data_IF_373729134876
#
_entry.id   IF_373729134876
#
_cell.length_a   1.000
_cell.length_b   1.000
_cell.length_c   1.000
_cell.angle_alpha   90.00
_cell.angle_beta   90.00
_cell.angle_gamma   90.00
#
_symmetry.space_group_name_H-M   'P 1'
#
loop_
_entity.id
_entity.type
_entity.pdbx_description
1 polymer ?
#
# COMPACT_ATOMS: atom_id res chain seq x y z
N UNK A 1 6.27 2.53 23.23
CA UNK A 1 6.09 3.96 23.98
C UNK A 1 4.78 4.58 23.19
N UNK A 2 3.92 5.12 23.76
CA UNK A 2 2.85 6.10 23.35
C UNK A 2 3.22 6.99 22.44
N UNK A 3 3.30 7.50 21.39
CA UNK A 3 3.57 8.78 20.16
C UNK A 3 4.10 10.24 21.03
N UNK A 4 2.39 10.18 22.11
CA UNK A 4 2.38 11.31 22.57
C UNK A 4 3.59 11.52 23.57
N UNK A 5 4.74 11.12 23.69
CA UNK A 5 5.88 11.36 24.40
C UNK A 5 6.60 11.97 23.76
N UNK A 6 6.74 11.79 22.53
CA UNK A 6 7.94 12.84 21.78
C UNK A 6 7.94 14.09 21.86
N UNK A 7 8.92 14.66 21.36
CA UNK A 7 9.11 16.35 21.32
C UNK A 7 8.15 16.01 19.64
N UNK A 8 7.85 17.23 19.08
CA UNK A 8 7.39 17.39 17.91
C UNK A 8 8.29 17.09 17.01
N UNK A 9 9.80 17.34 16.95
CA UNK A 9 10.93 16.87 15.74
C UNK A 9 11.05 15.77 15.77
N UNK A 10 10.75 14.69 17.31
CA UNK A 10 11.40 13.65 17.46
C UNK A 10 9.80 12.37 16.85
N UNK A 11 8.71 13.19 16.91
CA UNK A 11 7.61 12.45 16.30
C UNK A 11 7.81 12.52 14.83
N UNK A 12 8.09 13.69 14.06
CA UNK A 12 8.54 14.14 12.69
C UNK A 12 9.35 13.15 12.14
N UNK A 13 10.59 13.08 12.86
CA UNK A 13 11.57 11.86 12.36
C UNK A 13 10.94 10.30 12.80
N UNK A 14 10.39 9.83 13.24
CA UNK A 14 9.91 8.63 13.44
C UNK A 14 8.65 8.22 12.64
N UNK A 15 8.01 9.91 11.94
CA UNK A 15 7.60 9.09 10.59
C UNK A 15 8.18 9.61 9.47
N UNK A 16 9.22 9.83 9.19
CA UNK A 16 10.38 10.04 8.23
C UNK A 16 11.07 8.82 8.14
N UNK A 17 10.80 7.95 7.72
CA UNK A 17 11.18 6.72 7.34
C UNK A 17 12.57 7.09 6.72
N UNK A 18 12.83 7.98 5.52
CA UNK A 18 14.12 8.49 4.60
C UNK A 18 15.00 9.17 5.60
N UNK A 19 14.79 9.62 7.21
CA UNK A 19 15.84 9.62 8.27
C UNK A 19 16.21 8.28 8.28
N UNK A 20 16.26 7.18 8.08
CA UNK A 20 17.23 6.45 7.90
C UNK A 20 18.12 5.87 7.46
N UNK A 21 18.05 6.48 6.02
CA UNK A 21 18.98 6.11 4.97
C UNK A 21 19.43 7.59 4.52
N UNK A 22 20.76 7.10 4.20
CA UNK A 22 21.75 8.38 3.65
C UNK A 22 21.16 9.64 2.51
N UNK A 23 20.35 8.65 1.46
CA UNK A 23 19.75 9.27 0.48
C UNK A 23 18.32 8.38 0.07
N UNK A 24 17.51 8.96 0.41
CA UNK A 24 15.96 8.28 -0.34
C UNK A 24 15.99 8.29 -1.47
N UNK A 25 16.47 9.25 -2.56
CA UNK A 25 16.46 9.59 -4.05
C UNK A 25 17.11 8.23 -4.44
N UNK A 26 18.04 7.71 -4.33
CA UNK A 26 19.04 6.47 -4.60
C UNK A 26 17.75 5.43 -4.86
N UNK A 27 16.97 5.27 -3.76
CA UNK A 27 15.81 3.89 -3.59
C UNK A 27 14.77 4.57 -4.89
N UNK A 28 14.05 5.50 -4.59
CA UNK A 28 12.73 6.17 -5.93
C UNK A 28 13.42 5.98 -6.92
N UNK A 29 15.17 6.46 -7.85
CA UNK A 29 15.41 6.29 -8.53
C UNK A 29 15.22 4.84 -8.83
N UNK A 30 16.14 4.00 -8.40
CA UNK A 30 16.04 2.27 -8.34
C UNK A 30 14.63 1.76 -9.02
N UNK A 31 13.53 2.17 -7.99
CA UNK A 31 11.90 1.89 -8.33
C UNK A 31 11.87 2.44 -9.62
N UNK A 32 11.82 3.32 -10.19
CA UNK A 32 11.58 4.59 -11.31
C UNK A 32 12.45 3.22 -12.54
N UNK A 33 13.28 2.85 -12.29
CA UNK A 33 14.34 2.11 -13.45
C UNK A 33 13.78 1.02 -13.29
N UNK A 34 13.59 0.09 -11.89
CA UNK A 34 13.47 -1.25 -12.30
C UNK A 34 12.05 -1.52 -12.69
N UNK A 35 10.73 -0.44 -12.54
CA UNK A 35 9.76 -0.47 -13.30
C UNK A 35 9.44 -0.05 -14.57
N UNK A 36 10.61 0.48 -14.97
CA UNK A 36 10.41 0.99 -16.40
C UNK A 36 10.96 -0.23 -16.76
N UNK A 37 11.86 -1.34 -16.48
CA UNK A 37 12.63 -2.14 -16.94
C UNK A 37 11.75 -3.07 -17.03
N UNK A 38 10.45 -3.58 -16.51
CA UNK A 38 9.94 -4.63 -16.20
C UNK A 38 8.49 -4.28 -17.49
N UNK A 39 8.31 -3.04 -17.26
CA UNK A 39 7.38 -2.99 -18.48
C UNK A 39 8.04 -2.90 -19.86
N UNK A 40 9.18 -2.66 -20.02
CA UNK A 40 9.92 -3.28 -21.38
C UNK A 40 10.26 -4.80 -21.72
N UNK A 41 10.67 -5.55 -20.35
CA UNK A 41 10.76 -7.25 -20.60
C UNK A 41 9.45 -7.84 -20.65
N UNK A 42 8.48 -7.90 -20.36
CA UNK A 42 7.27 -8.26 -19.93
C UNK A 42 6.02 -7.53 -20.44
N UNK A 43 5.07 -8.00 -20.88
CA UNK A 43 3.99 -7.64 -21.53
C UNK A 43 3.34 -7.25 -20.22
N UNK A 44 2.65 -5.91 -19.99
CA UNK A 44 1.58 -5.53 -19.09
C UNK A 44 0.32 -5.16 -19.77
N UNK A 45 -0.72 -5.21 -19.45
CA UNK A 45 -2.22 -4.47 -19.68
C UNK A 45 -2.37 -3.54 -18.89
N UNK A 46 -2.07 -2.12 -19.42
CA UNK A 46 -3.10 -1.24 -18.44
C UNK A 46 -4.58 -0.81 -18.78
N UNK A 47 -5.62 -1.48 -17.18
CA UNK A 47 -6.18 -1.43 -17.51
C UNK A 47 -7.16 -0.19 -16.37
N UNK A 48 -8.67 0.47 -16.40
CA UNK A 48 -8.90 1.63 -15.77
C UNK A 48 -10.11 0.15 -15.27
N UNK A 49 -9.80 0.50 -13.72
CA UNK A 49 -10.89 0.36 -12.38
C UNK A 49 -12.09 1.16 -12.34
N UNK A 50 -11.70 2.35 -12.99
CA UNK A 50 -12.42 3.51 -12.31
C UNK A 50 -12.65 4.58 -13.28
N UNK A 51 -13.80 5.62 -13.52
CA UNK A 51 -13.53 6.77 -13.70
C UNK A 51 -12.77 7.77 -13.75
N UNK A 52 -12.30 8.11 -12.57
CA UNK A 52 -11.36 9.03 -12.01
C UNK A 52 -9.83 8.50 -12.93
N UNK A 53 -9.23 9.59 -13.08
CA UNK A 53 -7.89 9.80 -14.25
C UNK A 53 -7.03 8.50 -13.19
N UNK A 54 -6.39 8.81 -12.50
CA UNK A 54 -5.55 7.67 -11.66
C UNK A 54 -5.98 6.35 -11.29
N UNK A 55 -7.35 6.36 -11.71
CA UNK A 55 -8.08 4.85 -11.33
C UNK A 55 -7.62 3.91 -12.11
N UNK A 56 -6.39 3.30 -12.41
CA UNK A 56 -5.55 2.71 -13.14
C UNK A 56 -4.93 1.26 -12.73
N UNK A 57 -4.62 0.16 -13.54
CA UNK A 57 -3.85 -0.29 -13.13
C UNK A 57 -2.92 -1.07 -14.13
N UNK A 58 -1.58 -1.52 -13.68
CA UNK A 58 -1.03 -2.42 -14.55
C UNK A 58 -1.37 -3.71 -14.12
N UNK A 59 -1.70 -4.97 -15.04
CA UNK A 59 -1.72 -6.65 -15.12
C UNK A 59 -0.57 -6.77 -16.27
N UNK A 60 0.23 -7.98 -15.35
CA UNK A 60 1.21 -8.87 -16.15
C UNK A 60 0.57 -10.42 -16.10
N UNK A 61 0.56 -11.01 -16.86
CA UNK A 61 -0.36 -12.44 -16.70
C UNK A 61 0.24 -13.47 -17.17
N UNK A 62 0.89 -14.71 -16.21
CA UNK A 62 1.05 -16.14 -16.47
C UNK A 62 0.51 -16.70 -16.84
N UNK A 63 0.59 -17.43 -17.76
CA UNK A 63 -0.48 -18.59 -18.32
C UNK A 63 -0.50 -19.80 -17.55
N UNK A 64 0.45 -20.20 -16.58
CA UNK A 64 0.92 -21.20 -15.74
C UNK A 64 -0.11 -21.47 -14.30
N UNK A 65 -0.32 -20.37 -13.81
CA UNK A 65 -1.18 -20.30 -12.49
C UNK A 65 -2.43 -19.29 -12.27
N UNK A 66 -4.03 -19.73 -11.58
CA UNK A 66 -4.93 -18.88 -12.10
C UNK A 66 -4.74 -18.29 -10.43
N UNK A 67 -3.79 -17.66 -10.24
CA UNK A 67 -3.01 -17.11 -8.59
C UNK A 67 -2.52 -15.69 -9.45
N UNK A 68 -3.47 -14.34 -8.28
CA UNK A 68 -3.11 -13.01 -8.65
C UNK A 68 -2.25 -12.50 -7.20
N UNK A 69 -1.58 -11.82 -7.74
CA UNK A 69 -0.47 -11.18 -6.09
C UNK A 69 -0.78 -9.51 -7.09
N UNK A 70 -1.44 -8.60 -6.08
CA UNK A 70 -1.77 -7.71 -6.16
C UNK A 70 -0.61 -6.58 -5.38
N UNK A 71 -0.24 -5.87 -5.60
CA UNK A 71 0.81 -4.77 -5.10
C UNK A 71 0.38 -2.85 -5.09
N UNK A 72 0.02 -3.08 -3.70
CA UNK A 72 -0.02 -1.40 -3.98
C UNK A 72 0.85 -0.44 -3.08
N UNK A 73 1.39 0.34 -4.02
CA UNK A 73 2.43 1.01 -3.48
C UNK A 73 2.43 2.25 -1.82
N UNK A 74 3.67 2.80 -2.07
CA UNK A 74 3.83 3.52 -0.50
C UNK A 74 3.64 4.67 -1.40
N UNK A 75 4.39 5.69 -0.14
CA UNK A 75 4.53 7.18 -0.66
C UNK A 75 3.84 8.20 0.21
N UNK A 76 3.45 7.76 1.44
CA UNK A 76 2.50 8.51 2.69
C UNK A 76 1.78 8.93 1.58
N UNK A 77 0.54 8.10 0.80
CA UNK A 77 -0.41 8.89 -0.30
C UNK A 77 -0.03 10.12 -1.21
N UNK A 78 1.31 10.51 -1.09
CA UNK A 78 1.51 12.23 -1.38
C UNK A 78 2.63 11.90 -2.97
N UNK A 79 2.69 10.52 -3.46
CA UNK A 79 3.74 10.41 -4.68
C UNK A 79 3.73 8.81 -4.47
N UNK A 80 4.56 8.78 -5.87
CA UNK A 80 5.09 7.18 -6.31
C UNK A 80 3.58 7.06 -7.15
N UNK A 81 3.55 5.85 -8.23
CA UNK A 81 2.66 5.05 -8.60
C UNK A 81 3.01 3.81 -8.88
N UNK A 82 1.93 3.15 -10.05
CA UNK A 82 2.01 1.68 -10.04
C UNK A 82 2.99 1.34 -11.10
N UNK A 83 3.97 2.83 -11.96
CA UNK A 83 4.78 2.70 -12.73
C UNK A 83 5.85 1.90 -12.04
N UNK A 84 6.35 2.85 -10.40
CA UNK A 84 6.76 2.30 -9.73
C UNK A 84 7.25 0.89 -9.02
N UNK A 85 5.70 0.66 -9.06
CA UNK A 85 5.38 -0.98 -8.34
C UNK A 85 5.26 -2.18 -8.83
N UNK A 86 5.64 -1.94 -10.38
CA UNK A 86 5.70 -3.40 -11.55
C UNK A 86 7.15 -4.07 -11.53
N UNK A 87 8.00 -3.38 -10.62
CA UNK A 87 9.42 -4.00 -10.62
C UNK A 87 9.37 -5.35 -10.04
N UNK A 88 8.53 -5.70 -9.02
CA UNK A 88 8.26 -7.05 -8.76
C UNK A 88 7.30 -8.19 -9.78
N UNK A 89 6.96 -8.01 -10.85
CA UNK A 89 6.27 -8.01 -12.03
C UNK A 89 6.92 -9.44 -12.12
N UNK A 90 7.99 -9.09 -12.88
CA UNK A 90 9.10 -10.28 -13.48
C UNK A 90 9.00 -11.40 -12.54
N UNK A 91 9.22 -11.14 -11.27
CA UNK A 91 9.85 -12.42 -10.18
C UNK A 91 8.56 -13.30 -10.07
N UNK A 92 7.19 -12.40 -9.82
CA UNK A 92 6.14 -13.17 -9.94
C UNK A 92 5.61 -14.28 -11.23
N UNK A 93 5.82 -13.53 -12.21
CA UNK A 93 5.56 -14.28 -13.57
C UNK A 93 6.17 -15.31 -13.61
N UNK A 94 7.68 -15.31 -13.35
CA UNK A 94 8.77 -16.59 -12.93
C UNK A 94 8.17 -17.73 -12.59
N UNK A 95 7.51 -17.23 -11.31
CA UNK A 95 7.48 -18.10 -10.48
C UNK A 95 5.57 -18.68 -10.99
N UNK A 96 4.69 -17.90 -11.74
CA UNK A 96 4.04 -18.47 -12.22
C UNK A 96 2.52 -17.68 -12.23
N UNK A 97 2.68 -16.87 -10.90
CA UNK A 97 1.29 -16.21 -10.55
C UNK A 97 1.42 -14.62 -11.67
N UNK A 98 0.15 -14.23 -11.53
CA UNK A 98 -0.30 -12.77 -12.12
C UNK A 98 0.09 -11.95 -11.40
N UNK A 99 0.50 -10.98 -11.70
CA UNK A 99 0.58 -9.91 -10.88
C UNK A 99 0.26 -8.04 -11.60
N UNK A 100 -0.71 -7.58 -10.52
CA UNK A 100 -1.46 -6.41 -10.58
C UNK A 100 -0.30 -5.54 -9.84
N UNK A 101 -0.56 -4.17 -10.08
CA UNK A 101 0.09 -2.68 -9.57
C UNK A 101 -0.75 -1.54 -9.48
N UNK A 102 -1.70 -1.37 -8.50
CA UNK A 102 -2.52 -0.77 -8.97
C UNK A 102 -2.08 0.73 -8.23
N UNK A 103 -2.41 1.96 -9.48
CA UNK A 103 -2.29 2.92 -9.06
C UNK A 103 -3.53 3.52 -8.48
N UNK A 104 -3.52 4.71 -7.85
CA UNK A 104 -4.57 5.61 -6.93
C UNK A 104 -4.83 7.20 -6.68
N UNK A 105 -5.18 7.88 -6.76
CA UNK A 105 -5.14 9.52 -6.74
C UNK A 105 -3.58 9.63 -5.26
N UNK A 106 -3.27 10.88 -5.48
CA UNK A 106 -2.30 11.41 -4.06
C UNK A 106 -3.40 12.33 -3.68
N UNK A 107 -2.89 12.55 -2.40
CA UNK A 107 -3.26 13.94 -1.85
C UNK A 107 -2.35 14.84 -1.83
N UNK A 108 -2.55 16.34 -1.94
CA UNK A 108 -4.14 16.42 -1.41
C UNK A 108 -5.00 16.85 -2.53
N UNK A 109 -5.11 16.37 -3.77
CA UNK A 109 -5.56 16.03 -5.10
C UNK A 109 -6.95 15.66 -4.99
N UNK A 110 -6.81 14.47 -3.81
CA UNK A 110 -7.58 13.35 -3.52
C UNK A 110 -7.67 13.56 -2.21
N UNK A 111 -9.24 12.98 -1.37
CA UNK A 111 -8.94 12.62 0.45
C UNK A 111 -8.16 11.53 0.38
N UNK A 112 -8.39 11.20 1.67
CA UNK A 112 -7.71 9.68 2.05
C UNK A 112 -8.68 8.57 1.99
N UNK A 113 -10.12 8.88 2.49
CA UNK A 113 -11.42 8.12 2.26
C UNK A 113 -11.09 7.97 0.71
N UNK A 114 -11.37 8.61 0.01
CA UNK A 114 -11.52 8.34 -1.77
C UNK A 114 -10.03 7.35 -2.03
N UNK A 115 -9.18 7.77 -1.27
CA UNK A 115 -8.08 6.76 -1.78
C UNK A 115 -8.04 5.18 -1.27
N UNK A 116 -8.48 5.21 -0.21
CA UNK A 116 -9.41 3.71 0.25
C UNK A 116 -10.22 2.83 -0.75
N UNK A 117 -11.23 4.03 -0.90
CA UNK A 117 -12.10 3.71 -1.95
C UNK A 117 -11.97 2.94 -2.94
N UNK A 118 -10.85 3.65 -3.37
CA UNK A 118 -10.08 3.61 -5.18
C UNK A 118 -9.20 2.25 -4.62
N UNK A 119 -8.48 2.11 -3.69
CA UNK A 119 -7.88 0.67 -3.62
C UNK A 119 -9.08 -0.62 -3.25
N UNK A 120 -9.57 -0.24 -2.75
CA UNK A 120 -10.89 -0.87 -2.54
C UNK A 120 -11.76 -1.61 -3.89
N UNK A 121 -12.09 -0.35 -4.82
CA UNK A 121 -12.49 -0.67 -6.01
C UNK A 121 -11.89 -1.55 -7.13
N UNK A 122 -10.42 -0.98 -6.97
CA UNK A 122 -9.25 -1.73 -8.13
C UNK A 122 -9.35 -3.04 -7.67
N UNK A 123 -9.25 -3.23 -6.21
CA UNK A 123 -9.07 -4.92 -5.44
C UNK A 123 -10.24 -5.89 -5.85
N UNK A 124 -11.48 -5.29 -5.77
CA UNK A 124 -13.00 -5.88 -6.05
C UNK A 124 -12.98 -5.89 -7.46
N UNK A 125 -12.65 -4.97 -9.11
CA UNK A 125 -12.40 -5.21 -9.95
C UNK A 125 -11.75 -5.99 -10.29
N UNK A 126 -10.53 -6.21 -9.85
CA UNK A 126 -9.37 -7.56 -10.14
C UNK A 126 -10.54 -8.93 -10.11
N UNK A 127 -10.51 -9.16 -8.61
CA UNK A 127 -11.41 -10.40 -8.07
C UNK A 127 -12.73 -10.37 -9.04
N UNK A 128 -13.65 -9.66 -9.46
CA UNK A 128 -14.68 -10.18 -9.95
C UNK A 128 -14.23 -10.19 -11.54
N UNK A 129 -13.71 -9.50 -12.33
CA UNK A 129 -13.33 -9.26 -14.00
C UNK A 129 -12.36 -10.65 -14.30
N UNK A 130 -11.37 -11.30 -13.23
CA UNK A 130 -10.22 -12.56 -13.60
C UNK A 130 -10.53 -12.95 -12.54
N UNK A 131 -11.57 -13.45 -11.63
CA UNK A 131 -12.08 -14.46 -10.78
C UNK A 131 -11.01 -15.41 -10.70
N UNK A 132 -9.68 -15.03 -9.64
CA UNK A 132 -8.67 -15.94 -9.80
C UNK A 132 -9.17 -17.03 -8.84
N UNK A 133 -8.53 -18.16 -9.01
CA UNK A 133 -8.80 -18.91 -7.86
C UNK A 133 -7.98 -18.45 -6.14
N UNK A 134 -6.98 -17.74 -6.48
CA UNK A 134 -6.40 -17.45 -5.00
C UNK A 134 -5.80 -16.31 -5.23
N UNK A 135 -5.73 -15.06 -4.34
CA UNK A 135 -5.63 -13.33 -4.68
C UNK A 135 -4.97 -13.32 -3.54
N UNK A 136 -3.54 -12.96 -3.30
CA UNK A 136 -2.75 -12.38 -2.43
C UNK A 136 -2.59 -10.75 -2.58
N UNK A 137 -2.83 -9.96 -1.54
CA UNK A 137 -2.22 -8.72 -1.63
C UNK A 137 -1.13 -8.24 -0.39
N UNK A 138 -0.73 -7.58 -1.17
CA UNK A 138 1.18 -6.83 -1.13
C UNK A 138 0.80 -5.39 -1.06
N UNK A 139 1.01 -4.87 0.22
CA UNK A 139 1.18 -3.56 0.95
C UNK A 139 2.64 -2.79 1.00
N UNK A 140 3.19 -1.96 0.41
CA UNK A 140 4.18 -1.33 1.27
C UNK A 140 3.78 0.02 1.66
N UNK A 141 4.18 0.41 2.87
CA UNK A 141 4.37 2.13 3.70
C UNK A 141 2.48 2.23 3.66
N UNK A 142 2.45 3.45 3.08
CA UNK A 142 0.93 3.61 2.64
C UNK A 142 0.59 2.91 1.98
N UNK A 143 0.31 2.17 1.32
CA UNK A 143 0.31 0.99 0.46
C UNK A 143 -0.38 -0.24 1.43
N UNK A 144 0.26 -0.50 2.50
CA UNK A 144 0.26 -1.20 3.71
C UNK A 144 -1.26 -1.00 4.32
N UNK A 145 -1.40 0.51 5.03
CA UNK A 145 -2.31 1.10 5.13
C UNK A 145 -3.41 0.54 3.96
N UNK A 146 -3.46 1.31 2.87
CA UNK A 146 -4.45 1.13 2.37
C UNK A 146 -5.06 -0.41 2.25
N UNK A 147 -3.77 -1.54 1.87
CA UNK A 147 -4.53 -2.63 2.18
C UNK A 147 -5.12 -3.06 3.13
N UNK A 148 -4.75 -2.78 4.42
CA UNK A 148 -5.19 -2.93 5.68
C UNK A 148 -6.46 -2.56 5.58
N UNK A 149 -6.86 -0.65 5.14
CA UNK A 149 -8.41 -0.57 5.28
C UNK A 149 -9.41 -1.32 4.23
N UNK A 150 -8.71 -1.98 3.39
CA UNK A 150 -9.79 -3.07 2.29
C UNK A 150 -9.78 -4.39 2.95
N UNK A 151 -9.06 -4.78 4.12
CA UNK A 151 -9.26 -6.11 4.72
C UNK A 151 -10.17 -5.89 5.87
N UNK A 152 -10.19 -4.80 6.50
CA UNK A 152 -10.58 -3.95 7.90
C UNK A 152 -11.94 -3.68 7.70
N UNK A 153 -12.49 -4.02 6.04
CA UNK A 153 -13.88 -3.57 5.80
C UNK A 153 -15.29 -4.70 6.18
N UNK A 154 -15.80 -4.65 6.69
CA UNK A 154 -17.29 -5.23 7.21
C UNK A 154 -17.54 -6.29 6.09
N UNK A 155 -17.34 -6.16 5.17
CA UNK A 155 -17.78 -7.60 4.14
C UNK A 155 -16.91 -7.67 2.87
N UNK A 156 -15.71 -7.65 3.48
CA UNK A 156 -14.22 -7.71 3.01
C UNK A 156 -14.39 -9.69 2.54
N UNK A 157 -14.01 -10.07 1.62
CA UNK A 157 -14.08 -11.24 1.36
C UNK A 157 -12.49 -11.71 2.18
N UNK A 158 -12.19 -13.13 2.51
CA UNK A 158 -11.50 -13.74 2.75
C UNK A 158 -10.12 -13.73 1.08
N UNK A 159 -9.26 -13.50 1.50
CA UNK A 159 -7.77 -13.32 0.60
C UNK A 159 -7.00 -14.51 0.99
N UNK A 160 -6.07 -15.35 -0.27
CA UNK A 160 -5.11 -16.50 0.29
C UNK A 160 -4.01 -15.81 1.40
N UNK A 161 -3.82 -14.26 1.43
CA UNK A 161 -2.78 -13.68 2.08
C UNK A 161 -2.97 -11.97 2.32
N UNK A 162 -2.40 -11.41 3.04
CA UNK A 162 -1.98 -10.33 2.75
C UNK A 162 -0.42 -9.90 3.75
N UNK A 163 0.26 -9.14 2.50
CA UNK A 163 1.65 -8.94 3.31
C UNK A 163 2.31 -7.53 2.99
N UNK A 164 2.28 -7.26 4.80
CA UNK A 164 2.01 -5.43 4.79
C UNK A 164 3.66 -5.51 4.91
N UNK A 165 4.10 -4.75 4.60
CA UNK A 165 5.78 -4.17 4.53
C UNK A 165 5.90 -2.71 4.94
N UNK A 166 6.44 -2.57 6.49
CA UNK A 166 6.87 -1.71 6.58
C UNK A 166 5.57 -0.43 6.81
N UNK A 167 4.01 -1.17 7.37
CA UNK A 167 2.69 -0.10 7.23
C UNK A 167 2.89 0.45 8.20
N UNK A 168 1.62 1.43 8.01
CA UNK A 168 1.54 2.66 8.95
C UNK A 168 -0.50 2.03 9.28
N UNK A 169 -0.83 1.83 10.75
CA UNK A 169 -1.88 1.08 10.80
C UNK A 169 -2.48 2.14 12.33
N UNK A 170 -1.67 2.99 12.72
CA UNK A 170 -2.70 4.28 13.25
C UNK A 170 -2.20 5.41 12.82
N UNK A 171 -3.42 6.53 12.05
CA UNK A 171 -2.98 7.67 12.05
C UNK A 171 -3.21 8.52 12.77
N UNK A 172 -3.63 8.38 13.95
CA UNK A 172 -3.48 9.63 14.78
C UNK A 172 -2.12 10.73 15.01
N UNK A 173 -1.48 9.88 15.14
CA UNK A 173 0.48 10.23 15.11
C UNK A 173 0.67 11.23 13.82
N UNK A 174 0.02 10.81 12.72
CA UNK A 174 0.32 11.69 11.62
C UNK A 174 -0.41 13.04 11.56
N UNK A 175 -1.81 13.03 11.95
CA UNK A 175 -2.50 14.09 12.31
C UNK A 175 -1.69 15.54 12.91
N UNK A 176 -0.36 14.90 13.51
CA UNK A 176 0.52 15.88 14.22
C UNK A 176 1.74 15.81 13.41
N UNK A 177 1.99 15.40 12.29
CA UNK A 177 3.21 15.74 11.30
C UNK A 177 2.83 16.40 10.41
N UNK A 178 4.32 16.77 9.51
CA UNK A 178 4.25 17.91 8.42
C UNK A 178 3.44 16.91 7.15
N UNK A 179 3.05 15.47 7.39
CA UNK A 179 2.47 14.57 6.08
C UNK A 179 1.39 15.34 6.47
N UNK A 180 0.46 15.48 7.33
CA UNK A 180 -0.75 16.08 7.36
C UNK A 180 -1.00 17.77 6.65
N UNK A 181 0.29 18.47 6.36
CA UNK A 181 -0.12 19.24 5.16
C UNK A 181 -1.18 18.78 3.85
N UNK A 182 -0.65 17.94 3.67
CA UNK A 182 -1.03 16.97 2.34
C UNK A 182 -2.53 16.29 3.06
N UNK A 183 -2.51 15.35 3.64
CA UNK A 183 -3.40 14.37 4.05
C UNK A 183 -4.96 14.94 4.65
N UNK A 184 -4.72 15.89 5.48
CA UNK A 184 -5.49 16.88 5.99
C UNK A 184 -6.83 15.63 7.04
N UNK A 185 -5.61 15.24 7.62
CA UNK A 185 -6.84 14.42 8.78
C UNK A 185 -7.12 15.21 10.03
N UNK A 186 -8.65 15.15 10.16
CA UNK A 186 -9.00 15.10 11.74
C UNK A 186 -8.75 14.48 12.70
N UNK A 187 -9.09 14.56 14.09
CA UNK A 187 -8.98 13.30 14.68
C UNK A 187 -10.18 12.48 14.32
N UNK A 188 -10.86 12.56 13.98
CA UNK A 188 -12.05 11.43 13.69
C UNK A 188 -11.74 11.13 12.63
N UNK A 189 -11.47 11.64 11.67
CA UNK A 189 -11.05 11.00 10.27
C UNK A 189 -9.75 10.11 10.47
N UNK A 190 -8.77 10.38 11.01
CA UNK A 190 -7.49 9.38 11.72
C UNK A 190 -7.91 8.59 12.81
N UNK A 191 -9.21 8.42 13.41
CA UNK A 191 -9.81 7.05 13.89
C UNK A 191 -10.51 6.30 12.78
N UNK A 192 -11.01 7.10 12.39
CA UNK A 192 -11.85 6.58 10.96
C UNK A 192 -11.28 5.71 9.75
N UNK A 193 -9.87 6.12 9.37
CA UNK A 193 -8.72 5.85 8.63
C UNK A 193 -7.82 5.25 9.19
N UNK A 194 -7.73 4.08 11.10
CA UNK A 194 -6.57 4.02 11.47
C UNK A 194 -7.40 2.52 11.52
N UNK A 195 -6.57 1.16 10.51
CA UNK A 195 -6.92 -0.27 10.40
C UNK A 195 -7.05 -0.75 11.77
N UNK A 196 -6.22 -0.46 12.91
CA UNK A 196 -5.88 -0.93 13.97
C UNK A 196 -7.03 -0.84 14.74
N UNK A 197 -7.93 0.31 14.27
CA UNK A 197 -9.29 0.34 14.93
C UNK A 197 -10.37 -0.75 14.80
N UNK A 198 -10.31 -1.46 13.57
CA UNK A 198 -11.20 -2.44 12.58
C UNK A 198 -10.52 -4.09 12.62
N UNK A 199 -9.66 -4.07 13.24
CA UNK A 199 -8.63 -5.62 13.29
C UNK A 199 -9.39 -6.26 13.61
N UNK A 200 -10.33 -6.83 13.98
CA UNK A 200 -11.68 -7.90 14.39
C UNK A 200 -12.44 -8.45 12.47
N UNK A 201 -12.61 -7.22 11.81
CA UNK A 201 -12.68 -7.38 10.66
C UNK A 201 -11.62 -8.34 9.99
N UNK A 202 -10.38 -7.94 9.95
CA UNK A 202 -9.73 -8.92 9.12
C UNK A 202 -8.94 -10.28 9.57
N UNK A 203 -9.68 -11.14 10.60
CA UNK A 203 -9.09 -12.02 11.04
C UNK A 203 -9.24 -13.33 10.18
N UNK A 204 -9.97 -13.08 9.06
CA UNK A 204 -10.08 -14.50 8.54
C UNK A 204 -9.40 -14.36 7.09
N UNK A 205 -8.36 -13.73 7.20
CA UNK A 205 -7.36 -13.64 6.23
C UNK A 205 -5.70 -14.23 6.65
N UNK A 206 -4.78 -14.86 6.44
CA UNK A 206 -3.97 -14.91 6.76
C UNK A 206 -2.76 -13.41 6.15
N UNK A 207 -2.32 -13.06 7.30
CA UNK A 207 -1.19 -12.05 7.75
C UNK A 207 0.08 -12.01 8.19
N UNK A 208 1.30 -11.35 6.95
CA UNK A 208 2.68 -11.37 7.69
C UNK A 208 3.02 -9.75 7.41
N UNK A 209 3.04 -9.23 8.61
CA UNK A 209 3.33 -8.07 8.87
C UNK A 209 4.85 -8.23 9.53
N UNK A 210 5.50 -7.01 8.53
CA UNK A 210 6.98 -7.70 8.27
C UNK A 210 7.36 -5.45 8.07
N UNK A 211 9.01 -5.30 8.66
CA UNK A 211 9.62 -4.52 8.51
C UNK A 211 11.03 -4.41 8.48
N UNK A 212 11.27 -3.57 8.18
CA UNK A 212 12.63 -3.12 7.82
C UNK A 212 13.79 -3.57 8.77
N UNK A 213 14.96 -4.12 9.01
CA UNK A 213 15.84 -3.96 10.69
C UNK A 213 15.92 -2.87 10.61
N UNK A 214 16.26 -1.66 9.87
CA UNK A 214 16.92 0.30 9.68
C UNK A 214 15.24 0.81 9.12
N UNK A 215 14.25 0.06 10.22
CA UNK A 215 12.95 0.83 10.31
C UNK A 215 12.97 2.02 11.43
N UNK A 216 12.02 3.03 11.61
CA UNK A 216 11.71 3.99 12.49
C UNK A 216 10.95 3.05 13.73
N UNK A 217 10.84 3.37 14.87
CA UNK A 217 10.56 2.82 15.79
C UNK A 217 9.07 3.00 15.80
N UNK A 218 8.19 3.79 15.70
CA UNK A 218 6.92 3.95 15.41
C UNK A 218 6.28 3.27 14.15
N UNK A 219 7.20 2.60 13.29
CA UNK A 219 6.84 2.08 12.40
C UNK A 219 6.80 0.04 12.80
N UNK A 220 8.11 0.13 13.47
CA UNK A 220 8.15 -1.26 14.70
C UNK A 220 6.81 -1.36 14.99
N UNK A 221 6.45 -0.35 16.52
CA UNK A 221 5.80 -0.26 17.28
C UNK A 221 4.09 -0.63 16.49
N UNK A 222 4.20 0.06 15.61
CA UNK A 222 2.68 -0.19 15.05
C UNK A 222 2.46 -1.54 14.23
N UNK A 223 3.79 -2.14 13.35
CA UNK A 223 3.81 -3.82 13.09
C UNK A 223 3.30 -4.93 13.75
N UNK A 224 4.22 -4.25 15.58
CA UNK A 224 4.10 -5.15 16.44
C UNK A 224 2.40 -5.56 17.43
N UNK A 225 1.47 -3.84 17.44
CA UNK A 225 0.49 -4.09 17.75
C UNK A 225 -0.91 -4.45 17.28
#
# INVERSE_FOLDING_TARGET
MTWQKYSVADLEREYTPASRVENIQNYLDEYARAGRASRQTISHAKLKYGSHDDAWLWLAESAKLQTLIVFVHGGFWRRLSADDGTFLSPAWLDLGFNAASINYSLCPSESLDTLVEQISQAINFLTQRFAPQDTTLIGHSAGAHLVAMKLCQPDSPKFAGAIMVSGIFDLEPIAHTSVNDAVRLTEQTAKNLSPINFVDHAANTPLAIIWGENETDEFKRQSQE
#
